data_IF_329282949343
#
_entry.id   IF_329282949343
#
_cell.length_a   1.000
_cell.length_b   1.000
_cell.length_c   1.000
_cell.angle_alpha   90.00
_cell.angle_beta   90.00
_cell.angle_gamma   90.00
#
_symmetry.space_group_name_H-M   'P 1'
#
loop_
_entity.id
_entity.type
_entity.pdbx_description
1 polymer ?
#
# COMPACT_ATOMS: atom_id res chain seq x y z
N UNK A 1 -28.31 3.91 -3.45
CA UNK A 1 -27.41 4.27 -2.91
C UNK A 1 -26.34 4.83 -3.28
N UNK A 2 -25.83 5.14 -4.34
CA UNK A 2 -24.82 6.47 -5.52
C UNK A 2 -25.10 7.64 -5.34
N UNK A 3 -26.13 7.93 -5.43
CA UNK A 3 -26.32 9.50 -5.79
C UNK A 3 -26.10 10.48 -4.49
N UNK A 4 -26.15 9.65 -3.37
CA UNK A 4 -25.47 10.52 -1.53
C UNK A 4 -24.19 10.42 -1.49
N UNK A 5 -23.07 9.41 -2.17
CA UNK A 5 -21.71 9.85 -2.13
C UNK A 5 -21.50 11.00 -3.22
N UNK A 6 -21.61 10.59 -4.64
CA UNK A 6 -21.95 11.91 -5.36
C UNK A 6 -21.98 13.29 -5.41
N UNK A 7 -23.19 13.31 -4.51
CA UNK A 7 -23.31 14.77 -3.79
C UNK A 7 -22.35 15.13 -2.89
N UNK A 8 -22.23 14.21 -1.38
CA UNK A 8 -20.94 14.49 -0.59
C UNK A 8 -19.78 14.87 -1.46
N UNK A 9 -19.20 13.99 -2.77
CA UNK A 9 -17.95 14.08 -3.39
C UNK A 9 -17.92 15.47 -3.87
N UNK A 10 -19.18 15.76 -4.58
CA UNK A 10 -19.43 17.27 -5.17
C UNK A 10 -19.59 18.37 -4.06
N UNK A 11 -20.04 18.54 -3.43
CA UNK A 11 -20.60 19.35 -2.09
C UNK A 11 -19.57 19.87 -1.30
N UNK A 12 -19.26 18.69 -0.65
CA UNK A 12 -18.75 18.89 0.38
C UNK A 12 -17.07 18.94 0.51
N UNK A 13 -16.62 17.81 -0.49
CA UNK A 13 -15.54 17.68 -0.77
C UNK A 13 -14.48 18.33 -2.07
N UNK A 14 -15.66 18.76 -2.62
CA UNK A 14 -15.52 19.39 -4.09
C UNK A 14 -14.92 19.11 -4.95
N UNK A 15 -14.64 17.66 -5.13
CA UNK A 15 -14.08 16.74 -6.03
C UNK A 15 -15.00 16.47 -7.01
N UNK A 16 -13.88 16.71 -8.36
CA UNK A 16 -14.93 16.04 -9.75
C UNK A 16 -14.06 14.80 -10.35
N UNK A 17 -14.36 14.52 -11.29
CA UNK A 17 -13.58 13.33 -11.88
C UNK A 17 -12.26 13.46 -12.11
N UNK A 18 -11.70 12.95 -11.78
CA UNK A 18 -10.06 13.26 -12.03
C UNK A 18 -10.11 13.20 -13.81
N UNK A 19 -9.16 14.13 -14.54
CA UNK A 19 -9.24 14.04 -16.29
C UNK A 19 -7.92 13.79 -16.62
N UNK A 20 -7.24 13.81 -15.86
CA UNK A 20 -5.71 13.37 -16.00
C UNK A 20 -5.27 13.01 -14.66
N UNK A 21 -3.84 11.63 -14.39
CA UNK A 21 -2.96 11.36 -13.56
C UNK A 21 -2.41 12.35 -12.96
N UNK A 22 -2.77 14.01 -13.07
CA UNK A 22 -2.18 14.76 -11.78
C UNK A 22 -3.47 14.95 -10.81
N UNK A 23 -4.46 15.08 -11.70
CA UNK A 23 -5.65 15.24 -10.87
C UNK A 23 -5.75 14.27 -10.10
N UNK A 24 -5.95 12.98 -10.57
CA UNK A 24 -5.99 11.65 -9.63
C UNK A 24 -4.69 11.71 -8.45
N UNK A 25 -3.73 12.26 -8.81
CA UNK A 25 -3.10 12.01 -7.73
C UNK A 25 -3.43 12.85 -6.54
N UNK A 26 -3.51 14.50 -6.81
CA UNK A 26 -4.26 14.83 -5.86
C UNK A 26 -4.85 14.65 -5.14
N UNK A 27 -6.19 14.31 -5.79
CA UNK A 27 -7.12 13.56 -5.15
C UNK A 27 -6.80 12.16 -4.10
N UNK A 28 -5.83 11.54 -4.37
CA UNK A 28 -5.23 10.35 -3.87
C UNK A 28 -4.37 10.57 -2.58
N UNK A 29 -3.94 12.18 -2.63
CA UNK A 29 -2.92 12.90 -1.76
C UNK A 29 -4.14 12.99 -0.66
N UNK A 30 -5.50 14.05 -1.52
CA UNK A 30 -6.27 14.53 -0.57
C UNK A 30 -6.54 13.09 0.62
N UNK A 31 -6.96 11.58 0.17
CA UNK A 31 -7.96 10.86 0.46
C UNK A 31 -6.71 10.17 1.97
N UNK A 32 -5.33 10.30 1.98
CA UNK A 32 -4.28 10.29 2.69
C UNK A 32 -4.28 11.01 3.75
N UNK A 33 -4.70 12.63 3.17
CA UNK A 33 -4.84 13.27 4.17
C UNK A 33 -5.88 13.35 5.39
N UNK A 34 -7.31 12.83 4.78
CA UNK A 34 -8.48 12.51 5.85
C UNK A 34 -7.47 11.41 6.93
N UNK A 35 -6.78 10.55 6.13
CA UNK A 35 -6.90 9.50 7.09
C UNK A 35 -6.15 9.78 8.30
N UNK A 36 -4.79 10.69 7.76
CA UNK A 36 -4.07 11.26 8.65
C UNK A 36 -4.68 12.17 9.67
N UNK A 37 -5.67 12.95 9.59
CA UNK A 37 -6.63 13.70 10.53
C UNK A 37 -7.48 12.65 10.83
N UNK A 38 -7.68 11.12 11.16
CA UNK A 38 -8.41 10.67 11.74
C UNK A 38 -9.88 11.10 10.57
N UNK A 39 -10.27 11.64 9.81
CA UNK A 39 -11.36 11.50 8.79
C UNK A 39 -11.49 10.25 8.22
N UNK A 40 -11.09 9.21 8.58
CA UNK A 40 -11.48 7.80 8.23
C UNK A 40 -12.52 7.66 7.14
N UNK A 41 -13.58 7.86 7.54
CA UNK A 41 -14.98 7.74 6.87
C UNK A 41 -14.89 8.30 5.54
N UNK A 42 -14.07 9.57 5.23
CA UNK A 42 -13.62 10.65 4.32
C UNK A 42 -12.86 10.34 3.39
N UNK A 43 -11.63 9.39 3.86
CA UNK A 43 -10.97 8.97 2.95
C UNK A 43 -11.21 7.82 2.42
N UNK A 44 -11.98 6.61 3.13
CA UNK A 44 -12.31 5.66 2.71
C UNK A 44 -13.73 6.14 1.15
N UNK A 45 -14.66 7.13 1.72
CA UNK A 45 -15.58 7.45 0.57
C UNK A 45 -14.92 7.95 -0.65
N UNK A 46 -13.89 9.03 -0.36
CA UNK A 46 -12.83 8.97 -1.43
C UNK A 46 -12.39 8.11 -2.45
N UNK A 47 -11.48 7.04 -1.87
CA UNK A 47 -10.89 6.11 -2.40
C UNK A 47 -12.38 4.96 -2.75
N UNK A 48 -13.40 4.73 -2.44
CA UNK A 48 -14.14 3.90 -3.27
C UNK A 48 -14.80 4.56 -4.33
N UNK A 49 -15.44 5.85 -4.06
CA UNK A 49 -15.80 6.57 -5.35
C UNK A 49 -14.90 6.74 -6.64
N UNK A 50 -13.41 6.67 -6.22
CA UNK A 50 -12.50 6.52 -7.67
C UNK A 50 -12.52 4.45 -8.12
N UNK A 51 -12.96 3.77 -6.79
CA UNK A 51 -12.52 2.76 -7.58
C UNK A 51 -13.91 2.14 -8.75
N UNK A 52 -15.11 3.03 -7.84
CA UNK A 52 -16.59 2.62 -8.85
C UNK A 52 -16.25 3.60 -10.27
N UNK A 53 -15.48 3.97 -11.00
CA UNK A 53 -15.09 4.80 -12.01
C UNK A 53 -14.28 3.58 -12.72
N UNK A 54 -13.99 2.42 -12.29
CA UNK A 54 -13.19 1.45 -13.37
C UNK A 54 -12.44 1.72 -14.13
N UNK A 55 -11.83 2.51 -14.39
CA UNK A 55 -10.82 3.23 -15.40
C UNK A 55 -9.21 3.04 -14.78
N UNK A 56 -9.52 3.19 -13.63
CA UNK A 56 -8.23 3.30 -12.89
C UNK A 56 -8.11 2.72 -11.63
N UNK A 57 -8.11 1.49 -11.38
CA UNK A 57 -8.04 0.67 -10.24
C UNK A 57 -6.82 0.14 -9.51
N UNK A 58 -5.88 0.34 -9.99
CA UNK A 58 -4.13 -0.20 -9.44
C UNK A 58 -4.07 0.63 -8.50
N UNK A 59 -3.71 1.93 -8.76
CA UNK A 59 -3.60 3.27 -8.12
C UNK A 59 -4.07 3.73 -6.89
N UNK A 60 -5.43 3.71 -7.23
CA UNK A 60 -6.14 3.85 -5.97
C UNK A 60 -6.73 2.82 -5.26
N UNK A 61 -6.14 1.47 -5.50
CA UNK A 61 -6.60 0.52 -4.56
C UNK A 61 -5.05 0.41 -3.69
N UNK A 62 -3.32 1.01 -4.17
CA UNK A 62 -2.40 0.98 -3.28
C UNK A 62 -2.98 2.41 -2.56
N UNK A 63 -3.79 3.68 -2.81
CA UNK A 63 -4.15 4.26 -2.15
C UNK A 63 -5.51 3.82 -0.96
N UNK A 64 -5.96 3.57 -1.21
CA UNK A 64 -7.29 2.39 -0.13
C UNK A 64 -6.37 1.85 0.57
N UNK A 65 -5.57 1.02 0.28
CA UNK A 65 -4.51 0.36 1.37
C UNK A 65 -3.41 0.70 2.37
N UNK A 66 -2.70 2.12 1.63
CA UNK A 66 -2.39 3.25 2.77
C UNK A 66 -3.36 3.80 3.53
N UNK A 67 -4.47 3.77 2.95
CA UNK A 67 -6.00 4.58 4.06
C UNK A 67 -5.74 3.55 5.33
N UNK A 68 -6.21 2.42 4.55
CA UNK A 68 -6.24 1.55 5.76
C UNK A 68 -5.55 0.67 6.81
N UNK A 69 -4.39 1.23 5.87
CA UNK A 69 -3.18 0.86 6.70
C UNK A 69 -3.40 1.70 8.39
N UNK A 70 -2.92 3.31 7.71
CA UNK A 70 -3.19 3.86 8.65
C UNK A 70 -4.70 4.00 9.72
N UNK A 71 -5.50 3.41 9.55
CA UNK A 71 -6.82 3.07 9.98
C UNK A 71 -6.39 1.99 10.88
N UNK A 72 -5.41 1.32 11.21
CA UNK A 72 -4.87 0.21 11.50
C UNK A 72 -6.08 -1.09 11.36
N UNK A 73 -6.86 -0.58 9.92
CA UNK A 73 -7.29 -1.95 9.61
C UNK A 73 -6.38 -2.77 8.51
N UNK A 74 -5.89 -3.13 9.03
CA UNK A 74 -4.35 -3.89 8.23
C UNK A 74 -4.53 -5.17 7.17
N UNK A 75 -5.99 -6.53 7.57
CA UNK A 75 -6.29 -6.82 6.74
C UNK A 75 -6.63 -6.92 5.87
N UNK A 76 -7.77 -5.64 5.86
CA UNK A 76 -8.65 -4.89 4.37
C UNK A 76 -7.18 -4.31 3.73
N UNK A 77 -5.78 -3.92 4.53
CA UNK A 77 -5.03 -3.25 3.75
C UNK A 77 -4.05 -4.60 2.86
N UNK A 78 -3.97 -5.43 3.00
CA UNK A 78 -3.49 -6.32 2.47
C UNK A 78 -4.43 -7.39 1.50
N UNK A 79 -5.56 -6.90 1.82
CA UNK A 79 -6.93 -7.58 0.90
C UNK A 79 -6.39 -6.92 -0.71
N UNK A 80 -6.14 -5.23 -0.70
CA UNK A 80 -6.03 -4.26 -1.37
C UNK A 80 -4.89 -4.87 -2.34
N UNK A 81 -3.96 -4.34 -1.67
CA UNK A 81 -2.61 -5.26 -2.18
C UNK A 81 -2.56 -5.97 -2.76
N UNK A 82 -2.97 -7.53 -2.12
CA UNK A 82 -2.78 -8.70 -3.00
C UNK A 82 -3.79 -8.48 -4.31
N UNK A 83 -4.90 -8.04 -4.61
CA UNK A 83 -5.53 -7.22 -5.63
C UNK A 83 -4.76 -6.70 -6.64
N UNK A 84 -3.96 -5.68 -6.56
CA UNK A 84 -3.02 -5.34 -6.86
C UNK A 84 -2.00 -5.85 -7.79
N UNK A 85 -0.73 -6.73 -6.65
CA UNK A 85 -0.28 -7.49 -7.11
C UNK A 85 -0.90 -8.82 -7.84
N UNK A 86 -2.05 -9.27 -7.52
CA UNK A 86 -2.57 -10.19 -8.48
C UNK A 86 -3.08 -9.66 -10.38
N UNK A 87 -3.31 -8.13 -10.18
CA UNK A 87 -3.21 -7.71 -11.48
C UNK A 87 -2.38 -7.34 -12.12
N UNK A 88 -0.67 -8.18 -11.55
CA UNK A 88 0.30 -8.44 -12.50
C UNK A 88 1.46 -6.69 -11.88
N UNK A 89 1.15 -6.44 -10.89
CA UNK A 89 2.06 -5.30 -10.14
C UNK A 89 3.66 -5.91 -10.33
N UNK A 90 4.60 -5.04 -10.51
CA UNK A 90 5.93 -5.03 -10.86
C UNK A 90 6.86 -4.05 -9.92
N UNK A 91 5.63 -3.29 -8.66
CA UNK A 91 6.20 -2.25 -8.17
C UNK A 91 6.98 -2.67 -6.80
N UNK A 92 7.87 -2.95 -6.22
CA UNK A 92 8.75 -2.85 -5.66
C UNK A 92 8.44 -2.32 -4.07
N UNK A 93 7.97 -1.77 -4.71
CA UNK A 93 6.78 -0.33 -3.22
C UNK A 93 5.26 -1.58 -2.77
N UNK A 94 5.01 -2.02 -3.84
CA UNK A 94 3.90 -2.80 -3.47
C UNK A 94 3.43 -4.01 -2.40
N UNK A 95 5.01 -4.75 -3.02
CA UNK A 95 5.35 -5.82 -2.03
C UNK A 95 6.24 -5.56 -0.84
N UNK A 96 7.05 -4.88 -0.77
CA UNK A 96 7.35 -4.06 0.46
C UNK A 96 6.33 -3.46 1.42
N UNK A 97 5.37 -2.46 0.96
CA UNK A 97 4.22 -2.40 1.96
C UNK A 97 3.14 -3.62 2.20
N UNK A 98 3.10 -4.92 1.32
CA UNK A 98 2.48 -5.79 1.65
C UNK A 98 3.22 -6.26 3.07
N UNK A 99 4.53 -6.41 2.72
CA UNK A 99 5.50 -6.96 3.81
C UNK A 99 5.36 -6.80 5.30
N UNK A 100 5.53 -5.12 5.00
CA UNK A 100 5.22 -4.66 6.33
C UNK A 100 3.93 -4.57 6.92
N UNK A 101 2.57 -4.96 6.40
CA UNK A 101 1.81 -5.20 6.77
C UNK A 101 1.41 -6.47 7.37
N UNK A 102 2.14 -7.80 6.21
CA UNK A 102 2.10 -8.90 7.46
C UNK A 102 3.28 -8.87 8.98
N UNK A 103 3.78 -8.04 8.53
CA UNK A 103 4.75 -8.25 9.87
C UNK A 103 4.18 -7.42 11.07
N UNK A 104 3.48 -6.17 10.74
CA UNK A 104 2.42 -5.33 11.92
C UNK A 104 1.37 -6.68 12.27
N UNK A 105 1.24 -8.12 11.74
CA UNK A 105 0.05 -8.70 12.12
C UNK A 105 0.81 -9.61 13.31
N UNK A 106 2.46 -9.77 12.51
CA UNK A 106 3.04 -10.96 13.11
C UNK A 106 3.07 -11.99 12.40
N UNK A 107 2.35 -12.12 11.52
CA UNK A 107 2.29 -13.36 10.54
C UNK A 107 3.98 -12.90 9.51
N UNK A 108 4.84 -13.38 10.39
CA UNK A 108 6.58 -13.52 10.30
C UNK A 108 7.06 -14.00 8.53
N UNK A 109 6.11 -15.15 8.52
CA UNK A 109 6.26 -15.92 7.42
C UNK A 109 5.81 -15.33 5.84
N UNK A 110 4.83 -14.56 6.03
CA UNK A 110 4.55 -13.94 4.85
C UNK A 110 5.15 -12.44 4.81
N UNK A 111 5.37 -12.11 5.49
CA UNK A 111 6.38 -10.91 5.87
C UNK A 111 7.69 -11.17 5.01
N UNK A 112 8.28 -12.07 5.32
CA UNK A 112 8.98 -12.49 4.27
C UNK A 112 9.17 -12.87 3.42
N UNK A 113 8.39 -13.37 2.46
CA UNK A 113 7.96 -13.80 1.09
C UNK A 113 7.91 -12.35 0.96
N UNK A 114 7.27 -11.80 1.16
CA UNK A 114 6.52 -10.25 0.61
C UNK A 114 8.11 -9.66 0.30
N UNK A 115 8.57 -9.14 1.60
CA UNK A 115 10.23 -8.67 1.40
C UNK A 115 11.22 -9.35 0.50
N UNK A 116 11.26 -10.35 0.22
CA UNK A 116 11.76 -11.21 -0.77
C UNK A 116 11.46 -11.10 -2.72
N UNK A 117 10.12 -10.52 -2.46
CA UNK A 117 9.08 -10.34 -3.52
C UNK A 117 9.90 -9.18 -3.72
N UNK A 118 9.89 -7.91 -2.82
CA UNK A 118 10.31 -6.46 -3.04
C UNK A 118 11.48 -6.37 -3.42
N UNK A 119 12.53 -7.04 -2.78
CA UNK A 119 13.99 -6.96 -3.22
C UNK A 119 14.26 -7.46 -5.10
N UNK A 120 13.51 -8.39 -4.99
CA UNK A 120 14.00 -9.28 -6.62
C UNK A 120 13.02 -8.06 -7.99
N UNK A 121 11.87 -7.61 -7.51
CA UNK A 121 11.69 -6.51 -8.24
C UNK A 121 12.39 -5.07 -8.13
N UNK A 122 12.68 -4.78 -6.92
CA UNK A 122 14.04 -4.17 -6.42
C UNK A 122 15.03 -3.88 -7.75
N UNK A 123 15.58 -5.00 -7.40
CA UNK A 123 16.72 -5.36 -7.98
C UNK A 123 16.82 -5.70 -9.77
N UNK A 124 15.35 -5.57 -10.16
CA UNK A 124 15.04 -5.66 -11.75
C UNK A 124 14.83 -4.04 -11.75
N UNK A 125 14.34 -3.17 -10.93
CA UNK A 125 13.60 -2.17 -11.37
C UNK A 125 14.81 -1.15 -10.74
N UNK A 126 16.15 -1.70 -10.56
CA UNK A 126 17.21 -1.04 -9.72
C UNK A 126 17.46 0.15 -9.11
N UNK A 127 15.78 -0.06 -8.16
CA UNK A 127 15.63 0.42 -7.41
C UNK A 127 15.85 0.34 -5.54
N UNK A 128 17.10 1.33 -5.08
CA UNK A 128 17.68 1.02 -4.15
C UNK A 128 17.04 1.20 -2.58
N UNK A 129 16.19 2.45 -2.84
CA UNK A 129 15.21 2.78 -1.81
C UNK A 129 14.72 1.04 -0.91
N UNK A 130 13.47 0.69 -1.72
CA UNK A 130 12.91 -0.22 -1.49
C UNK A 130 14.07 -1.55 -1.32
N UNK A 131 15.13 -1.70 -2.28
CA UNK A 131 15.91 -3.01 -1.97
C UNK A 131 16.86 -2.48 -0.67
N UNK A 132 17.23 -1.32 -0.47
CA UNK A 132 17.91 -1.56 1.34
C UNK A 132 16.47 -1.51 2.68
N UNK A 133 15.76 -1.12 2.78
CA UNK A 133 14.34 -0.85 3.74
C UNK A 133 13.89 -2.63 3.19
N UNK A 134 14.00 -3.16 2.28
CA UNK A 134 13.23 -5.01 2.36
C UNK A 134 14.77 -5.50 3.15
N UNK A 135 15.88 -5.52 2.70
CA UNK A 135 16.86 -6.46 3.70
C UNK A 135 16.85 -5.96 5.06
N UNK A 136 16.51 -4.71 5.30
CA UNK A 136 16.23 -4.23 6.49
C UNK A 136 15.68 -4.84 7.50
N UNK A 137 14.27 -4.99 7.06
CA UNK A 137 12.82 -5.59 7.32
C UNK A 137 13.06 -7.19 7.31
N UNK A 138 13.36 -7.62 6.25
CA UNK A 138 13.79 -9.07 5.94
C UNK A 138 14.67 -9.76 7.41
N UNK A 139 15.75 -8.61 7.33
CA UNK A 139 16.51 -8.71 8.35
C UNK A 139 15.85 -9.49 9.94
N UNK A 140 14.99 -8.11 10.22
CA UNK A 140 13.91 -8.48 11.68
C UNK A 140 13.29 -9.73 11.60
N UNK A 141 12.90 -10.43 10.65
CA UNK A 141 11.45 -11.40 10.01
C UNK A 141 12.51 -12.37 11.04
N UNK A 142 13.94 -12.41 10.27
CA UNK A 142 14.95 -13.69 10.01
C UNK A 142 14.85 -13.48 11.53
N UNK A 143 15.26 -12.35 12.23
CA UNK A 143 15.95 -12.38 13.78
C UNK A 143 14.38 -12.95 14.87
N UNK A 144 13.75 -12.56 14.39
CA UNK A 144 12.34 -12.98 14.72
C UNK A 144 11.74 -13.88 14.80
N UNK A 145 12.01 -15.12 13.78
CA UNK A 145 12.46 -16.62 13.45
C UNK A 145 13.24 -17.24 13.58
N UNK A 146 14.58 -16.69 14.67
CA UNK A 146 15.51 -17.56 14.93
C UNK A 146 16.38 -17.61 13.77
N UNK A 147 16.13 -17.26 12.82
CA UNK A 147 17.16 -17.71 11.38
C UNK A 147 18.25 -16.12 11.47
N UNK A 148 19.21 -16.40 12.39
CA UNK A 148 20.41 -15.34 12.71
C UNK A 148 21.34 -15.38 12.02
N UNK A 149 21.40 -16.57 10.45
CA UNK A 149 22.53 -16.89 9.63
C UNK A 149 22.15 -15.65 8.35
N UNK A 150 20.40 -15.96 8.34
CA UNK A 150 19.98 -15.32 6.87
C UNK A 150 19.85 -14.17 7.08
N UNK A 151 19.32 -13.54 8.76
CA UNK A 151 19.34 -12.31 8.98
C UNK A 151 20.77 -11.39 8.72
N UNK A 152 22.39 -12.14 9.38
CA UNK A 152 23.25 -11.13 8.88
C UNK A 152 23.65 -11.05 7.74
N UNK A 153 22.80 -12.20 7.10
CA UNK A 153 23.57 -12.48 5.31
C UNK A 153 22.67 -10.72 5.05
N UNK A 154 21.56 -10.46 5.11
CA UNK A 154 20.79 -9.50 4.84
C UNK A 154 21.34 -8.45 5.18
N UNK A 155 21.65 -8.32 6.66
CA UNK A 155 22.58 -6.89 6.93
C UNK A 155 23.66 -6.62 6.42
N UNK A 156 24.48 -7.34 5.29
CA UNK A 156 25.70 -7.36 4.74
C UNK A 156 25.66 -6.40 3.25
N UNK A 157 23.66 -6.85 3.09
CA UNK A 157 23.48 -5.51 1.86
C UNK A 157 23.45 -4.34 1.61
N UNK A 158 22.86 -3.82 3.07
CA UNK A 158 22.50 -2.39 3.26
C UNK A 158 23.92 -1.83 3.13
#
# INVERSE_FOLDING_TARGET
>A
MLNGLREMMSNVMNFRRPRSDQELEAILHAAYGFALNNQNDQALAVCDWLIEAQETAISERRQRAAVLEYMGKLRDAISELEFVISAGSQEPADFHALGILHFNLGEMAQAEVAFTSALEFGRIARNKHYRNSSHLFRAEVRLRRADYKAALADAREL
#
